data_IF_772689815428
#
_entry.id   IF_772689815428
#
_cell.length_a   1.000
_cell.length_b   1.000
_cell.length_c   1.000
_cell.angle_alpha   90.00
_cell.angle_beta   90.00
_cell.angle_gamma   90.00
#
_symmetry.space_group_name_H-M   'P 1'
#
loop_
_entity.id
_entity.type
_entity.pdbx_description
1 polymer ?
#
# COMPACT_ATOMS: atom_id res chain seq x y z
N UNK A 1 -20.60 17.53 -11.25
CA UNK A 1 -19.47 17.65 -10.37
C UNK A 1 -19.11 16.80 -9.99
N UNK A 2 -18.02 16.39 -9.35
CA UNK A 2 -16.70 15.63 -9.31
C UNK A 2 -17.52 15.23 -7.70
N UNK A 3 -17.65 13.69 -7.70
CA UNK A 3 -17.51 13.49 -5.94
C UNK A 3 -16.87 12.19 -5.73
N UNK A 4 -16.21 12.18 -4.83
CA UNK A 4 -15.33 11.86 -4.09
C UNK A 4 -15.60 10.74 -3.28
N UNK A 5 -15.58 8.83 -3.35
CA UNK A 5 -15.25 7.97 -2.50
C UNK A 5 -14.14 7.87 -1.58
N UNK A 6 -14.59 7.97 -0.10
CA UNK A 6 -12.93 8.16 0.37
C UNK A 6 -13.40 7.18 1.90
N UNK A 7 -12.54 6.32 1.49
CA UNK A 7 -12.24 4.92 2.20
C UNK A 7 -12.20 5.31 3.92
N UNK A 8 -13.28 5.03 4.45
CA UNK A 8 -12.95 5.18 6.20
C UNK A 8 -13.81 4.34 6.88
N UNK A 9 -13.24 3.52 7.89
CA UNK A 9 -13.97 2.80 8.90
C UNK A 9 -13.68 3.05 10.35
N UNK A 10 -14.99 2.84 11.16
CA UNK A 10 -14.54 3.92 13.06
C UNK A 10 -13.83 2.94 13.59
N UNK A 11 -13.21 1.65 13.06
CA UNK A 11 -12.26 0.60 13.80
C UNK A 11 -10.81 1.17 13.51
N UNK A 12 -10.29 2.57 12.87
CA UNK A 12 -9.15 2.64 12.15
C UNK A 12 -8.66 4.19 11.68
N UNK A 13 -8.99 4.79 12.71
CA UNK A 13 -9.35 5.85 12.97
C UNK A 13 -7.59 6.84 13.08
N UNK A 14 -7.01 5.88 14.25
CA UNK A 14 -5.67 7.01 13.94
C UNK A 14 -4.76 6.67 12.68
N UNK A 15 -5.02 5.78 12.31
CA UNK A 15 -3.76 5.10 10.91
C UNK A 15 -4.46 5.68 9.58
N UNK A 16 -5.76 5.98 9.81
CA UNK A 16 -6.52 6.93 8.24
C UNK A 16 -5.76 8.21 8.01
N UNK A 17 -5.73 8.74 6.50
CA UNK A 17 -5.37 10.00 6.13
C UNK A 17 -6.74 10.48 5.96
N UNK A 18 -8.15 9.76 6.02
CA UNK A 18 -9.55 10.06 5.80
C UNK A 18 -9.97 11.36 6.27
N UNK A 19 -10.03 11.49 8.01
CA UNK A 19 -10.01 12.83 8.20
C UNK A 19 -9.30 14.06 7.42
N UNK A 20 -8.37 14.07 6.95
CA UNK A 20 -7.60 15.24 6.20
C UNK A 20 -8.15 15.05 4.75
N UNK A 21 -8.59 14.35 4.34
CA UNK A 21 -9.46 14.25 3.09
C UNK A 21 -10.13 14.99 3.49
N UNK A 22 -11.17 14.53 3.95
CA UNK A 22 -12.67 15.04 4.36
C UNK A 22 -12.57 16.60 4.51
N UNK A 23 -11.96 16.74 5.69
CA UNK A 23 -11.46 18.23 5.79
C UNK A 23 -11.06 19.20 4.18
N UNK A 24 -10.14 18.08 3.71
CA UNK A 24 -10.16 19.29 2.24
C UNK A 24 -11.36 19.53 1.83
N UNK A 25 -11.89 18.03 1.72
CA UNK A 25 -13.42 18.29 0.65
C UNK A 25 -14.29 19.55 1.01
N UNK A 26 -14.02 18.91 2.48
CA UNK A 26 -15.17 20.44 3.36
C UNK A 26 -14.80 21.84 2.68
N UNK A 27 -13.72 21.93 3.16
CA UNK A 27 -12.60 23.55 3.10
C UNK A 27 -13.03 24.08 1.63
N UNK A 28 -12.88 22.98 0.27
CA UNK A 28 -13.17 23.28 -1.21
C UNK A 28 -14.23 23.29 -1.95
N UNK A 29 -15.50 22.77 -0.99
CA UNK A 29 -17.06 22.39 -1.43
C UNK A 29 -17.11 21.49 -2.13
N UNK A 30 -15.97 20.33 -2.16
CA UNK A 30 -16.10 19.30 -3.11
C UNK A 30 -16.97 18.18 -2.65
N UNK A 31 -17.64 17.38 -3.18
CA UNK A 31 -18.69 15.95 -2.74
C UNK A 31 -18.31 15.10 -2.62
N UNK A 32 -18.35 14.45 -1.95
CA UNK A 32 -17.93 13.29 -1.12
C UNK A 32 -18.81 12.83 -0.40
N UNK A 33 -18.52 11.16 -0.17
CA UNK A 33 -19.53 10.28 0.74
C UNK A 33 -18.21 9.39 1.46
N UNK A 34 -18.56 8.56 2.30
CA UNK A 34 -17.70 7.40 3.03
C UNK A 34 -17.98 6.42 2.88
N UNK A 35 -17.30 5.48 2.45
CA UNK A 35 -17.17 4.37 1.63
C UNK A 35 -16.35 3.33 2.87
N UNK A 36 -16.85 1.99 2.62
CA UNK A 36 -16.14 0.49 3.16
C UNK A 36 -15.75 0.05 1.72
N UNK A 37 -14.50 -0.16 1.54
CA UNK A 37 -13.93 -1.05 0.54
C UNK A 37 -14.39 -2.07 0.50
N UNK A 38 -14.37 -2.85 2.15
CA UNK A 38 -14.24 -3.98 2.20
C UNK A 38 -16.01 -4.62 1.98
N UNK A 39 -16.68 -3.67 1.65
CA UNK A 39 -17.91 -4.49 1.26
C UNK A 39 -17.78 -5.19 0.11
N UNK A 40 -19.23 -6.00 -0.18
CA UNK A 40 -18.67 -6.79 -0.96
C UNK A 40 -19.86 -6.26 -2.22
N UNK A 41 -20.24 -5.36 -2.39
CA UNK A 41 -20.75 -4.59 -3.40
C UNK A 41 -19.73 -3.20 -3.56
N UNK A 42 -18.88 -3.20 -2.97
CA UNK A 42 -17.61 -1.99 -3.78
C UNK A 42 -18.13 -1.16 -4.58
N UNK A 43 -17.58 -2.68 -5.76
CA UNK A 43 -17.68 -1.90 -7.75
C UNK A 43 -18.70 -1.35 -7.85
N UNK A 44 -20.30 -1.80 -7.33
CA UNK A 44 -21.15 -1.47 -7.54
C UNK A 44 -21.37 0.08 -7.15
N UNK A 45 -21.52 0.49 -5.43
CA UNK A 45 -21.23 2.03 -4.92
C UNK A 45 -20.14 2.41 -5.55
N UNK A 46 -19.17 2.41 -6.11
CA UNK A 46 -18.21 3.02 -7.00
C UNK A 46 -18.87 3.96 -8.41
N UNK A 47 -19.74 3.12 -8.97
CA UNK A 47 -19.85 3.94 -10.13
C UNK A 47 -20.90 4.95 -9.98
N UNK A 48 -21.54 5.14 -8.52
CA UNK A 48 -21.94 6.73 -8.14
C UNK A 48 -20.75 8.10 -7.92
N UNK A 49 -19.57 7.77 -8.07
CA UNK A 49 -18.16 8.30 -7.64
C UNK A 49 -17.56 8.44 -9.16
N UNK A 50 -16.53 9.74 -9.46
CA UNK A 50 -15.77 9.81 -9.86
C UNK A 50 -14.34 9.00 -9.40
N UNK A 51 -14.16 8.88 -8.23
CA UNK A 51 -12.60 8.52 -7.82
C UNK A 51 -12.90 8.30 -6.62
N UNK A 52 -11.60 7.37 -6.02
CA UNK A 52 -11.66 6.61 -4.77
C UNK A 52 -10.36 7.06 -4.04
N UNK A 53 -10.24 7.98 -2.79
CA UNK A 53 -9.14 7.65 -1.82
C UNK A 53 -9.44 7.12 -0.66
N UNK A 54 -8.25 5.70 -1.01
CA UNK A 54 -7.79 4.79 0.32
C UNK A 54 -6.16 4.71 0.78
N UNK A 55 -5.77 5.07 1.70
CA UNK A 55 -5.02 5.16 2.46
C UNK A 55 -4.56 3.52 2.70
N UNK A 56 -4.08 2.89 2.32
CA UNK A 56 -3.97 1.40 2.73
C UNK A 56 -2.90 1.71 4.75
N UNK A 57 -3.09 1.02 5.32
CA UNK A 57 -2.53 1.06 6.88
C UNK A 57 -1.93 -0.75 6.42
N UNK A 58 -0.89 -0.40 7.07
CA UNK A 58 0.16 -1.57 6.90
C UNK A 58 -0.30 -2.68 8.26
N UNK A 59 -0.95 -2.14 9.18
CA UNK A 59 -1.47 -2.50 10.29
C UNK A 59 -2.55 -3.43 10.04
N UNK A 60 -3.75 -3.11 8.76
CA UNK A 60 -4.96 -3.73 8.25
C UNK A 60 -4.24 -5.15 7.49
N UNK A 61 -4.35 -6.21 7.72
CA UNK A 61 -4.30 -7.21 7.07
C UNK A 61 -5.00 -7.52 6.42
N UNK A 62 -6.26 -7.01 6.45
CA UNK A 62 -7.34 -7.00 5.07
C UNK A 62 -6.88 -6.23 3.92
N UNK A 63 -6.65 -4.87 4.44
CA UNK A 63 -6.19 -4.20 3.33
C UNK A 63 -4.53 -4.98 2.82
N UNK A 64 -3.61 -5.49 3.24
CA UNK A 64 -2.50 -5.84 2.93
C UNK A 64 -3.03 -7.33 2.14
N UNK A 65 -4.18 -8.09 1.67
CA UNK A 65 -4.73 -8.96 1.67
C UNK A 65 -5.39 -8.47 -0.30
N UNK A 66 -6.02 -7.76 0.17
CA UNK A 66 -7.30 -7.05 -0.62
C UNK A 66 -6.92 -5.67 -1.76
N UNK A 67 -5.83 -4.89 -0.76
CA UNK A 67 -6.47 -3.36 -1.51
C UNK A 67 -5.61 -2.99 -2.60
N UNK A 68 -4.48 -4.01 -3.26
CA UNK A 68 -3.53 -3.94 -4.38
C UNK A 68 -4.38 -4.77 -5.19
N UNK A 69 -5.33 -5.49 -5.15
CA UNK A 69 -6.19 -6.23 -6.36
C UNK A 69 -7.17 -5.34 -6.87
N UNK A 70 -7.91 -4.67 -5.92
CA UNK A 70 -9.00 -3.54 -5.92
C UNK A 70 -8.43 -2.51 -6.73
N UNK A 71 -7.49 -1.62 -6.04
CA UNK A 71 -6.71 -0.53 -7.14
C UNK A 71 -6.31 -0.53 -8.40
N UNK A 72 -5.74 -2.65 -8.12
CA UNK A 72 -5.49 -2.84 -9.76
C UNK A 72 -6.72 -3.27 -10.43
N UNK A 73 -7.66 -3.43 -10.55
CA UNK A 73 -8.92 -3.56 -10.93
C UNK A 73 -9.58 -2.28 -11.60
N UNK A 74 -9.68 -0.84 -10.16
CA UNK A 74 -10.17 0.15 -10.32
C UNK A 74 -9.30 0.71 -11.60
N UNK A 75 -7.80 0.54 -11.93
CA UNK A 75 -6.90 1.38 -12.32
C UNK A 75 -7.43 1.22 -13.79
N UNK A 76 -7.30 -0.37 -14.20
CA UNK A 76 -7.35 -1.28 -15.19
C UNK A 76 -8.56 -0.42 -15.97
N UNK A 77 -9.96 -0.76 -15.26
CA UNK A 77 -11.08 0.12 -15.81
C UNK A 77 -10.77 1.86 -16.12
N UNK A 78 -10.02 2.30 -15.47
CA UNK A 78 -9.71 3.74 -16.18
C UNK A 78 -10.31 4.91 -14.56
N UNK A 79 -11.01 3.87 -13.79
CA UNK A 79 -11.36 5.04 -12.84
C UNK A 79 -9.99 5.43 -11.55
N UNK A 80 -10.44 6.58 -11.32
CA UNK A 80 -9.92 7.26 -10.32
C UNK A 80 -9.77 6.46 -9.40
N UNK A 81 -8.49 6.71 -8.63
CA UNK A 81 -7.90 5.55 -7.68
C UNK A 81 -6.32 6.50 -7.01
N UNK A 82 -6.80 7.17 -5.71
CA UNK A 82 -5.56 7.39 -5.08
C UNK A 82 -4.76 6.78 -3.62
N UNK A 83 -4.02 6.06 -3.31
CA UNK A 83 -2.55 6.19 -4.67
C UNK A 83 -3.39 4.89 -5.78
N UNK A 84 -2.72 4.85 -6.46
CA UNK A 84 -2.72 4.05 -8.00
C UNK A 84 -1.60 3.07 -7.88
N UNK A 85 -1.95 1.98 -8.67
CA UNK A 85 -0.71 1.07 -8.85
C UNK A 85 0.82 1.27 -8.89
N UNK A 86 0.75 2.81 -9.71
CA UNK A 86 1.98 2.98 -10.17
C UNK A 86 2.70 3.80 -8.37
N UNK A 87 1.86 3.60 -8.32
CA UNK A 87 2.20 4.91 -6.65
C UNK A 87 2.31 4.10 -5.51
N UNK A 88 2.09 2.68 -5.80
CA UNK A 88 1.81 2.01 -4.41
C UNK A 88 1.71 0.58 -4.60
N UNK A 89 2.22 0.03 -5.98
CA UNK A 89 2.59 -1.63 -5.79
C UNK A 89 3.65 -1.49 -4.73
N UNK A 90 4.50 -1.12 -4.86
CA UNK A 90 5.73 -1.77 -4.12
C UNK A 90 5.31 -1.63 -2.32
N UNK A 91 4.52 -0.81 -2.11
CA UNK A 91 4.07 -0.04 -0.91
C UNK A 91 4.06 -1.29 0.50
N UNK A 92 4.79 -1.32 1.54
CA UNK A 92 4.96 -2.34 2.74
C UNK A 92 5.90 -4.21 1.76
N UNK A 93 7.19 -3.50 0.80
CA UNK A 93 7.20 -4.44 0.12
C UNK A 93 8.90 -4.24 -0.05
N UNK A 94 9.38 -4.39 0.75
CA UNK A 94 11.37 -3.98 0.51
C UNK A 94 11.91 -4.82 -0.22
N UNK A 95 11.03 -5.86 -1.01
CA UNK A 95 11.81 -6.63 -2.01
C UNK A 95 11.62 -6.40 -3.29
N UNK A 96 9.87 -5.42 -3.79
CA UNK A 96 10.03 -5.15 -4.72
C UNK A 96 10.52 -3.46 -4.95
N UNK A 97 10.52 -2.57 -3.30
CA UNK A 97 11.42 -1.71 -3.88
C UNK A 97 13.08 -1.65 -3.79
N UNK A 98 13.64 -2.79 -3.63
CA UNK A 98 14.92 -2.94 -3.65
C UNK A 98 14.90 -3.07 -5.45
N UNK A 99 14.20 -4.00 -6.05
CA UNK A 99 14.08 -4.59 -7.06
C UNK A 99 13.99 -3.34 -8.55
N UNK A 100 12.99 -2.04 -7.83
CA UNK A 100 13.02 -1.25 -8.30
C UNK A 100 14.43 -0.15 -8.61
N UNK A 101 14.96 -0.06 -7.38
CA UNK A 101 16.19 0.82 -7.08
C UNK A 101 17.22 0.42 -8.03
N UNK A 102 17.32 -0.96 -8.34
CA UNK A 102 18.18 -1.72 -9.30
C UNK A 102 17.59 -1.89 -10.57
N UNK A 103 16.40 -1.42 -10.71
CA UNK A 103 16.19 -1.16 -12.18
C UNK A 103 16.77 0.09 -12.61
N UNK A 104 16.86 1.12 -12.10
CA UNK A 104 17.73 2.55 -12.61
C UNK A 104 18.64 2.86 -11.99
N UNK A 105 19.31 2.12 -11.23
CA UNK A 105 20.79 2.38 -11.63
C UNK A 105 20.59 3.14 -10.20
N UNK A 106 19.67 2.95 -9.23
CA UNK A 106 19.90 3.99 -8.00
C UNK A 106 21.06 2.98 -6.81
N UNK A 107 21.84 4.11 -6.32
CA UNK A 107 22.27 3.97 -5.04
C UNK A 107 21.80 3.56 -3.86
N UNK A 108 22.28 1.94 -3.68
CA UNK A 108 21.64 1.39 -2.13
C UNK A 108 22.71 0.46 -1.47
N UNK A 109 22.25 0.33 -1.08
CA UNK A 109 23.03 -1.16 0.09
C UNK A 109 23.06 -2.37 -0.71
N UNK A 110 24.10 -3.09 -1.21
CA UNK A 110 23.51 -4.72 -1.49
C UNK A 110 22.91 -5.65 -0.58
N UNK A 111 22.47 -5.73 -1.20
CA UNK A 111 21.10 -6.50 -0.46
C UNK A 111 20.95 -7.75 -1.26
N UNK A 112 20.80 -9.12 0.42
CA UNK A 112 20.25 -10.59 -0.87
C UNK A 112 18.77 -11.02 -0.04
N UNK A 113 17.80 -11.14 -1.18
CA UNK A 113 16.84 -11.76 -0.95
C UNK A 113 16.73 -13.21 -0.72
N UNK A 114 16.64 -13.64 0.38
CA UNK A 114 16.31 -15.29 0.32
C UNK A 114 14.93 -15.97 0.38
N UNK A 115 14.66 -16.72 -0.53
CA UNK A 115 13.03 -17.69 -0.21
C UNK A 115 13.42 -19.03 0.20
N UNK A 116 14.55 -19.60 0.39
CA UNK A 116 15.11 -20.75 1.49
C UNK A 116 15.41 -20.33 1.90
N UNK A 117 15.62 -20.95 3.34
CA UNK A 117 16.41 -21.38 4.46
C UNK A 117 17.45 -21.80 4.18
N UNK A 118 18.01 -22.97 3.49
CA UNK A 118 19.36 -23.32 3.46
C UNK A 118 19.99 -22.49 2.46
N UNK A 119 19.52 -21.87 1.22
CA UNK A 119 19.98 -20.47 0.77
C UNK A 119 20.63 -19.52 1.50
N UNK A 120 19.44 -18.82 2.52
CA UNK A 120 20.27 -18.39 3.33
C UNK A 120 21.64 -19.11 4.58
N UNK A 121 21.47 -19.82 5.02
CA UNK A 121 22.19 -20.81 5.68
C UNK A 121 23.46 -20.73 4.60
N UNK A 122 23.19 -21.34 3.52
CA UNK A 122 25.09 -21.33 2.67
C UNK A 122 25.50 -19.62 2.62
N UNK A 123 24.27 -18.83 2.37
CA UNK A 123 25.53 -17.53 2.44
C UNK A 123 25.77 -17.06 3.44
N UNK A 124 25.20 -17.24 4.82
CA UNK A 124 25.69 -16.68 6.16
C UNK A 124 27.24 -17.22 6.46
N UNK A 125 27.60 -18.73 5.97
CA UNK A 125 28.52 -19.40 6.18
C UNK A 125 29.46 -18.80 5.23
N UNK A 126 29.64 -17.83 4.46
CA UNK A 126 30.40 -17.35 3.26
C UNK A 126 30.22 -15.92 3.44
N UNK A 127 30.27 -15.14 4.14
CA UNK A 127 30.24 -13.64 4.21
C UNK A 127 30.51 -13.07 5.98
N UNK A 128 30.97 -11.88 5.99
CA UNK A 128 31.39 -11.56 7.08
C UNK A 128 31.10 -11.00 7.53
N UNK A 129 30.79 -10.15 9.05
CA UNK A 129 29.27 -9.84 9.89
C UNK A 129 30.28 -8.37 10.45
N UNK A 130 29.43 -7.36 10.74
CA UNK A 130 28.06 -7.43 11.21
C UNK A 130 27.08 -7.63 9.84
N UNK A 131 25.83 -8.12 9.79
CA UNK A 131 24.96 -7.92 8.58
C UNK A 131 23.57 -7.59 9.29
N UNK A 132 22.36 -7.21 8.89
CA UNK A 132 21.34 -6.91 9.10
C UNK A 132 20.55 -7.64 8.31
N UNK A 133 19.31 -8.08 9.15
CA UNK A 133 18.41 -9.22 8.58
C UNK A 133 16.84 -8.79 8.85
N UNK A 134 16.41 -8.35 7.76
CA UNK A 134 14.99 -7.84 7.79
C UNK A 134 13.65 -8.76 6.72
N UNK A 135 12.49 -8.83 7.73
CA UNK A 135 11.34 -9.38 6.37
C UNK A 135 11.15 -8.33 5.54
N UNK A 136 10.43 -8.93 4.49
CA UNK A 136 9.76 -8.44 3.47
C UNK A 136 8.99 -7.02 3.89
N UNK A 137 8.04 -7.45 4.72
CA UNK A 137 6.99 -6.17 4.99
C UNK A 137 7.26 -6.12 6.31
N UNK A 138 6.59 -5.14 7.03
CA UNK A 138 6.76 -4.42 8.28
C UNK A 138 7.39 -3.37 8.56
N UNK A 139 6.76 -2.71 9.35
CA UNK A 139 7.24 -1.12 10.04
C UNK A 139 8.08 -0.69 11.56
N UNK A 140 8.45 -0.08 11.79
CA UNK A 140 8.63 0.07 13.31
C UNK A 140 9.78 -0.50 13.65
N UNK A 141 10.83 -0.70 12.83
CA UNK A 141 12.11 -2.09 13.25
C UNK A 141 11.53 -3.10 13.71
N UNK A 142 10.32 -3.52 13.65
CA UNK A 142 10.15 -4.87 13.94
C UNK A 142 10.40 -5.88 13.42
N UNK A 143 11.44 -6.87 13.31
CA UNK A 143 12.05 -7.75 12.89
C UNK A 143 13.21 -7.58 11.80
N UNK A 144 13.78 -6.34 12.52
CA UNK A 144 15.16 -5.84 12.39
C UNK A 144 16.12 -6.42 12.81
#
# INVERSE_FOLDING_TARGET
MMKIAIHFTKERVEDSYAPKWIEYCQNNNIDYEIVNCYDSDIIEKLKDFDALLWHWDQLDYKALLFAKGLTEVLDCDGFVIYPDVNTSWHYDDKVGQKYLLESIDAPMVKSYVFYEKDRAKKWIENTSFPKVFKLRSGAGSYNV
#
